data_IF_470766978761
#
_entry.id   IF_470766978761
#
_cell.length_a   1.000
_cell.length_b   1.000
_cell.length_c   1.000
_cell.angle_alpha   90.00
_cell.angle_beta   90.00
_cell.angle_gamma   90.00
#
_symmetry.space_group_name_H-M   'P 1'
#
loop_
_entity.id
_entity.type
_entity.pdbx_description
1 polymer ?
#
# COMPACT_ATOMS: atom_id res chain seq x y z
N UNK A 1 5.48 -13.37 -14.79
CA UNK A 1 5.11 -14.14 -14.12
C UNK A 1 4.25 -13.06 -13.08
N UNK A 2 2.69 -14.18 -12.98
CA UNK A 2 1.83 -13.63 -11.84
C UNK A 2 1.96 -14.19 -10.36
N UNK A 3 1.76 -13.75 -9.65
CA UNK A 3 1.81 -14.06 -7.94
C UNK A 3 0.63 -13.24 -7.44
N UNK A 4 0.08 -14.37 -6.80
CA UNK A 4 -1.23 -14.11 -5.80
C UNK A 4 -1.01 -14.38 -4.16
N UNK A 5 -0.69 -13.52 -3.52
CA UNK A 5 -0.94 -13.94 -2.28
C UNK A 5 -1.91 -12.85 -0.90
N UNK A 6 -1.60 -13.29 0.03
CA UNK A 6 -2.38 -12.45 1.33
C UNK A 6 -1.62 -12.31 2.18
N UNK A 7 -1.94 -11.50 3.14
CA UNK A 7 -0.83 -11.32 4.51
C UNK A 7 -1.83 -10.63 5.59
N UNK A 8 -1.52 -10.60 6.40
CA UNK A 8 -1.99 -10.30 7.81
C UNK A 8 -1.67 -8.66 7.60
N UNK A 9 -2.19 -8.04 8.30
CA UNK A 9 -1.82 -6.46 8.93
C UNK A 9 -0.49 -6.73 9.92
N UNK A 10 0.58 -6.07 9.94
CA UNK A 10 1.31 -5.97 10.61
C UNK A 10 0.65 -4.86 12.26
N UNK A 11 1.23 -5.22 13.24
CA UNK A 11 1.09 -4.11 14.43
C UNK A 11 2.23 -3.74 15.24
N UNK A 12 3.39 -4.23 14.45
CA UNK A 12 4.70 -4.48 15.18
C UNK A 12 5.38 -2.61 14.54
N UNK A 13 4.54 -1.77 13.49
CA UNK A 13 5.18 -0.76 13.34
C UNK A 13 5.51 -0.52 12.48
N UNK A 14 5.98 -2.08 11.65
CA UNK A 14 6.70 -2.37 10.77
C UNK A 14 5.99 -2.99 9.30
N UNK A 15 6.26 -3.15 7.83
CA UNK A 15 5.31 -3.60 6.57
C UNK A 15 4.43 -2.64 6.35
N UNK A 16 3.09 -3.28 6.28
CA UNK A 16 1.99 -2.53 6.07
C UNK A 16 1.15 -2.35 7.70
N UNK A 17 1.51 -1.95 8.87
CA UNK A 17 1.16 -1.68 9.81
C UNK A 17 -0.89 -1.48 9.92
N UNK A 18 -1.32 -1.75 10.70
CA UNK A 18 -2.80 -1.12 11.19
C UNK A 18 -2.99 -0.85 12.47
N UNK A 19 -3.91 0.34 12.48
CA UNK A 19 -4.45 0.47 13.81
C UNK A 19 -5.38 0.95 13.81
N UNK A 20 -6.16 1.70 14.80
CA UNK A 20 -7.18 1.92 15.42
C UNK A 20 -7.02 2.98 15.94
N UNK A 21 -7.41 4.38 15.63
CA UNK A 21 -7.34 5.51 16.47
C UNK A 21 -8.45 5.99 17.77
N UNK A 22 -7.67 5.78 18.37
CA UNK A 22 -8.68 5.94 19.64
C UNK A 22 -9.64 7.48 20.16
N UNK A 23 -9.18 8.60 18.61
CA UNK A 23 -9.61 9.94 19.32
C UNK A 23 -11.27 9.52 18.03
N UNK A 24 -11.24 9.06 16.62
CA UNK A 24 -12.24 8.95 16.39
C UNK A 24 -12.05 7.59 15.41
N UNK A 25 -11.80 6.49 16.22
CA UNK A 25 -12.41 4.50 15.97
C UNK A 25 -12.30 4.34 14.41
N UNK A 26 -11.80 4.97 13.91
CA UNK A 26 -11.22 4.99 12.23
C UNK A 26 -10.12 3.73 12.26
N UNK A 27 -9.91 2.86 11.04
CA UNK A 27 -8.78 2.18 10.99
C UNK A 27 -7.91 2.65 10.07
N UNK A 28 -6.11 2.96 10.03
CA UNK A 28 -5.39 3.70 9.34
C UNK A 28 -4.72 2.39 8.81
N UNK A 29 -4.42 2.37 7.80
CA UNK A 29 -2.76 1.46 7.35
C UNK A 29 -1.91 2.57 6.75
N UNK A 30 -0.67 2.47 7.32
CA UNK A 30 0.52 2.87 6.61
C UNK A 30 1.73 2.12 6.90
N UNK A 31 2.49 2.41 5.63
CA UNK A 31 3.60 1.20 5.58
C UNK A 31 4.83 2.00 6.08
N UNK A 32 5.72 0.89 6.56
CA UNK A 32 7.01 1.79 7.10
C UNK A 32 8.19 0.36 6.59
N UNK A 33 9.18 0.83 5.40
CA UNK A 33 9.72 -0.84 4.52
C UNK A 33 11.11 -0.60 5.09
N UNK A 34 11.35 0.85 5.63
CA UNK A 34 12.95 1.26 6.18
C UNK A 34 13.53 0.17 7.32
N UNK A 35 14.59 -0.20 6.94
CA UNK A 35 15.64 -1.01 5.82
C UNK A 35 15.25 -2.14 5.36
N UNK A 36 14.44 -3.33 5.46
CA UNK A 36 14.34 -4.15 4.69
C UNK A 36 12.83 -4.82 5.17
N UNK A 37 11.97 -3.78 4.58
CA UNK A 37 10.56 -4.24 5.69
C UNK A 37 9.34 -4.65 4.51
N UNK A 38 10.12 -4.22 3.25
CA UNK A 38 9.17 -4.48 2.14
C UNK A 38 8.89 -5.81 1.73
N UNK A 39 9.52 -6.94 1.93
CA UNK A 39 9.35 -8.21 1.91
C UNK A 39 8.39 -8.72 2.67
N UNK A 40 7.82 -7.82 3.65
CA UNK A 40 6.70 -8.46 4.86
C UNK A 40 5.44 -8.31 4.27
N UNK A 41 5.20 -7.40 2.99
CA UNK A 41 4.21 -6.65 2.23
C UNK A 41 4.27 -6.92 0.78
N UNK A 42 5.33 -7.23 -0.11
CA UNK A 42 5.56 -7.94 -1.33
C UNK A 42 6.39 -8.69 -1.64
N UNK A 43 6.05 -9.78 -2.34
CA UNK A 43 7.51 -10.61 -2.95
C UNK A 43 8.47 -10.16 -3.57
N UNK A 44 9.17 -8.98 -2.96
CA UNK A 44 10.67 -8.54 -4.02
C UNK A 44 11.64 -9.35 -3.17
N UNK A 45 12.83 -8.55 -3.80
CA UNK A 45 14.01 -8.51 -3.96
C UNK A 45 14.63 -7.31 -2.92
N UNK A 46 14.31 -7.28 -1.39
CA UNK A 46 14.42 -6.10 -0.67
C UNK A 46 16.07 -5.44 -0.60
N UNK A 47 16.22 -5.42 -1.62
CA UNK A 47 17.58 -4.31 -1.75
C UNK A 47 17.73 -3.59 -2.72
N UNK A 48 17.98 -2.10 -1.99
CA UNK A 48 18.36 -1.09 -2.25
C UNK A 48 18.97 -0.78 -3.75
N UNK A 49 20.12 -1.37 -4.20
CA UNK A 49 20.53 -1.52 -5.40
C UNK A 49 19.89 -2.27 -6.26
N UNK A 50 18.65 -2.64 -6.37
CA UNK A 50 17.93 -3.43 -7.18
C UNK A 50 16.87 -2.76 -7.15
N UNK A 51 16.79 -1.49 -8.40
CA UNK A 51 15.62 -0.93 -8.45
C UNK A 51 14.39 -1.19 -9.68
N UNK A 52 13.43 -0.81 -9.42
CA UNK A 52 12.13 -1.24 -10.35
C UNK A 52 11.43 -0.13 -10.78
N UNK A 53 10.42 -0.18 -12.20
CA UNK A 53 9.48 0.65 -12.23
C UNK A 53 8.49 -0.41 -11.48
N UNK A 54 6.98 0.67 -10.85
CA UNK A 54 5.99 0.04 -10.02
C UNK A 54 5.15 0.79 -11.02
N UNK A 55 3.65 0.00 -10.93
CA UNK A 55 2.49 0.20 -11.23
C UNK A 55 1.74 -0.02 -9.93
N UNK A 56 0.92 0.49 -9.07
CA UNK A 56 0.41 -0.03 -7.98
C UNK A 56 -1.21 0.91 -8.26
N UNK A 57 -2.47 -0.78 -8.19
CA UNK A 57 -3.57 -0.68 -8.47
C UNK A 57 -4.22 -1.04 -6.97
N UNK A 58 -5.13 0.02 -5.76
CA UNK A 58 -5.22 -0.15 -4.77
C UNK A 58 -6.88 -0.15 -4.59
N UNK A 59 -7.38 -0.80 -4.50
CA UNK A 59 -8.76 -1.48 -4.31
C UNK A 59 -9.08 -1.30 -2.53
N UNK A 60 -9.76 -0.59 -2.11
CA UNK A 60 -10.30 0.24 -0.96
C UNK A 60 -11.62 -0.05 -0.80
N UNK A 61 -12.19 0.13 0.93
CA UNK A 61 -13.80 0.61 1.03
C UNK A 61 -13.82 1.99 0.48
N UNK A 62 -14.63 2.68 0.03
CA UNK A 62 -14.98 3.99 -0.68
C UNK A 62 -15.00 5.06 0.02
N UNK A 63 -15.05 4.79 0.94
CA UNK A 63 -15.10 6.30 2.34
C UNK A 63 -13.39 5.93 2.84
N UNK A 64 -12.63 5.20 1.89
CA UNK A 64 -10.49 5.57 2.39
C UNK A 64 -10.29 6.08 1.60
N UNK A 65 -9.44 6.98 1.62
CA UNK A 65 -8.07 8.02 0.80
C UNK A 65 -7.15 7.15 0.97
N UNK A 66 -6.32 6.73 -0.22
CA UNK A 66 -5.10 5.97 -0.41
C UNK A 66 -4.19 7.38 -0.62
N UNK A 67 -3.40 7.28 -0.40
CA UNK A 67 -1.65 8.19 -0.31
C UNK A 67 -0.87 7.26 -0.61
N UNK A 68 0.17 7.71 -1.38
CA UNK A 68 1.25 7.62 -1.72
C UNK A 68 2.31 8.73 -2.61
N UNK A 69 3.62 8.15 -2.66
CA UNK A 69 4.70 9.24 -3.17
C UNK A 69 4.23 9.51 -4.64
N UNK A 70 3.41 9.10 -5.47
CA UNK A 70 3.02 9.23 -6.72
C UNK A 70 1.59 10.00 -6.45
N UNK A 71 1.07 10.87 -7.34
CA UNK A 71 -0.24 11.77 -7.52
C UNK A 71 -0.93 10.34 -8.54
N UNK A 72 -2.43 10.16 -7.61
CA UNK A 72 -3.34 9.62 -8.56
C UNK A 72 -3.30 9.76 -9.95
N UNK A 73 -3.27 8.94 -10.67
CA UNK A 73 -3.76 8.87 -12.46
C UNK A 73 -5.21 8.84 -12.64
N UNK A 74 -5.61 7.72 -12.05
CA UNK A 74 -7.42 6.78 -12.03
C UNK A 74 -7.54 6.86 -11.05
N UNK A 75 -9.01 6.99 -11.05
CA UNK A 75 -9.48 7.06 -9.84
C UNK A 75 -11.24 5.90 -10.18
N UNK A 76 -11.52 5.15 -9.64
CA UNK A 76 -12.75 4.51 -10.05
C UNK A 76 -13.64 3.94 -8.63
N UNK A 77 -15.08 4.53 -8.95
CA UNK A 77 -15.82 3.89 -7.98
C UNK A 77 -16.43 2.14 -8.10
N UNK A 78 -15.93 1.31 -7.36
CA UNK A 78 -16.67 0.12 -7.62
C UNK A 78 -18.30 0.29 -7.48
N UNK A 79 -19.12 -0.49 -8.11
CA UNK A 79 -20.75 -0.73 -7.87
C UNK A 79 -21.00 -2.12 -6.83
N UNK A 80 -21.46 -1.44 -6.08
CA UNK A 80 -22.19 -3.20 -5.23
C UNK A 80 -21.77 -2.89 -4.07
N UNK A 81 -20.03 -2.76 -3.65
CA UNK A 81 -19.50 -2.99 -2.46
C UNK A 81 -19.36 -1.98 -1.82
N UNK A 82 -19.09 -0.53 -2.69
CA UNK A 82 -18.73 0.49 -1.90
C UNK A 82 -16.93 1.15 -2.39
N UNK A 83 -16.23 0.30 -3.18
CA UNK A 83 -14.85 -0.07 -2.91
C UNK A 83 -14.76 0.91 -4.05
N UNK A 84 -13.29 1.61 -3.99
CA UNK A 84 -12.69 2.39 -5.00
C UNK A 84 -11.53 1.71 -5.43
N UNK A 85 -11.17 1.82 -6.85
CA UNK A 85 -9.98 1.60 -7.15
C UNK A 85 -8.53 3.00 -7.75
N UNK A 86 -7.52 3.13 -7.24
CA UNK A 86 -7.12 4.13 -7.24
C UNK A 86 -5.76 3.29 -7.73
N UNK A 87 -5.19 3.54 -9.22
CA UNK A 87 -3.84 3.68 -9.86
C UNK A 87 -3.15 4.74 -10.26
N UNK A 88 -1.88 4.51 -9.52
CA UNK A 88 -0.84 5.07 -9.75
C UNK A 88 0.47 4.10 -10.02
N UNK A 89 1.21 5.36 -10.71
CA UNK A 89 2.41 5.00 -11.30
C UNK A 89 3.63 5.93 -11.27
N UNK A 90 4.75 5.18 -10.96
CA UNK A 90 5.86 6.01 -10.52
C UNK A 90 7.51 5.07 -10.68
N UNK A 91 8.35 6.11 -10.25
CA UNK A 91 9.39 5.62 -10.55
C UNK A 91 9.90 5.61 -8.96
N UNK A 92 10.30 4.71 -8.64
CA UNK A 92 10.67 4.41 -6.85
C UNK A 92 11.80 3.77 -6.62
N UNK A 93 12.56 4.47 -5.80
CA UNK A 93 13.20 3.91 -5.73
C UNK A 93 13.58 3.29 -4.28
N UNK A 94 12.30 3.72 -3.26
CA UNK A 94 11.94 2.82 -2.29
C UNK A 94 10.84 2.93 -1.70
N UNK A 95 9.85 2.03 -1.29
CA UNK A 95 8.85 1.68 -1.19
C UNK A 95 8.33 2.31 -0.14
N UNK A 96 8.92 3.35 0.22
CA UNK A 96 8.51 4.31 1.43
C UNK A 96 6.97 5.02 1.18
N UNK A 97 5.58 4.11 1.62
CA UNK A 97 4.68 4.59 1.41
C UNK A 97 4.15 5.76 2.83
N UNK A 98 4.22 6.61 2.57
CA UNK A 98 3.55 7.50 4.10
C UNK A 98 2.23 7.74 4.12
#
# INVERSE_FOLDING_TARGET
MQLRYFNLYNKNRVGLHSYIDESDKEQYLYSQFEAFHCFHVFPVFDQPSLKAKMSLVVTCPKDWTAVSNSLEKKYEDLQGEGRRVLERHGIEWFLNFY
#
